data_IF_509129499429
#
_entry.id   IF_509129499429
#
_cell.length_a   1.000
_cell.length_b   1.000
_cell.length_c   1.000
_cell.angle_alpha   90.00
_cell.angle_beta   90.00
_cell.angle_gamma   90.00
#
_symmetry.space_group_name_H-M   'P 1'
#
loop_
_entity.id
_entity.type
_entity.pdbx_description
1 polymer ?
#
# COMPACT_ATOMS: atom_id res chain seq x y z
N UNK A 1 -15.99 3.76 30.13
CA UNK A 1 -16.95 4.44 28.92
C UNK A 1 -18.61 3.45 29.30
N UNK A 2 -19.66 4.57 30.05
CA UNK A 2 -21.09 4.02 30.00
C UNK A 2 -21.79 4.45 28.62
N UNK A 3 -21.38 3.32 27.81
CA UNK A 3 -22.20 3.31 26.44
C UNK A 3 -21.85 1.51 26.06
N UNK A 4 -22.66 1.12 25.37
CA UNK A 4 -22.19 -0.64 25.57
C UNK A 4 -22.28 -0.82 23.90
N UNK A 5 -20.62 -1.63 23.68
CA UNK A 5 -20.52 -1.72 22.28
C UNK A 5 -22.14 -2.17 21.13
N UNK A 6 -22.25 -1.54 20.43
CA UNK A 6 -23.34 -1.38 19.34
C UNK A 6 -24.42 -0.64 19.48
N UNK A 7 -24.22 0.42 20.66
CA UNK A 7 -25.26 1.43 20.75
C UNK A 7 -24.66 2.30 20.04
N UNK A 8 -26.00 3.35 19.53
CA UNK A 8 -26.12 3.98 18.67
C UNK A 8 -26.35 5.28 19.46
N UNK A 9 -25.25 6.41 19.52
CA UNK A 9 -26.04 7.97 19.82
C UNK A 9 -25.24 8.70 18.76
N UNK A 10 -26.00 10.29 18.95
CA UNK A 10 -25.55 11.19 18.52
C UNK A 10 -24.30 11.74 19.00
N UNK A 11 -23.52 12.08 18.19
CA UNK A 11 -21.70 12.22 18.63
C UNK A 11 -21.69 13.39 19.18
N UNK A 12 -22.66 14.52 19.18
CA UNK A 12 -22.34 15.64 19.83
C UNK A 12 -22.82 15.15 21.42
N UNK A 13 -23.22 14.29 21.47
CA UNK A 13 -24.07 14.09 22.86
C UNK A 13 -22.74 13.27 23.65
N UNK A 14 -22.12 12.04 22.81
CA UNK A 14 -20.89 11.20 23.35
C UNK A 14 -19.74 12.75 23.87
N UNK A 15 -19.86 13.82 22.88
CA UNK A 15 -19.04 14.88 23.36
C UNK A 15 -18.88 15.64 24.39
N UNK A 16 -20.43 16.06 24.60
CA UNK A 16 -20.90 16.73 25.68
C UNK A 16 -20.43 15.75 27.08
N UNK A 17 -21.11 14.70 27.11
CA UNK A 17 -20.35 13.76 28.44
C UNK A 17 -19.24 13.62 28.76
N UNK A 18 -18.17 13.24 27.58
CA UNK A 18 -17.01 13.07 27.59
C UNK A 18 -15.98 13.79 26.66
N UNK A 19 -16.74 14.52 26.44
CA UNK A 19 -15.45 15.99 25.62
C UNK A 19 -14.60 15.27 24.36
N UNK A 20 -13.69 16.33 24.14
CA UNK A 20 -13.28 16.00 22.61
C UNK A 20 -13.33 16.47 21.71
N UNK A 21 -12.75 16.96 20.85
CA UNK A 21 -13.01 17.95 19.77
C UNK A 21 -13.94 17.71 19.21
N UNK A 22 -15.33 18.47 18.53
CA UNK A 22 -16.40 18.08 17.96
C UNK A 22 -16.22 17.97 16.44
N UNK A 23 -14.90 18.52 15.88
CA UNK A 23 -14.69 18.23 14.25
C UNK A 23 -14.05 17.31 13.95
N UNK A 24 -12.42 17.11 15.16
CA UNK A 24 -11.28 16.08 14.71
C UNK A 24 -12.37 14.57 14.35
N UNK A 25 -11.08 13.88 13.54
CA UNK A 25 -11.56 12.41 13.80
C UNK A 25 -10.62 11.52 14.91
N UNK A 26 -9.67 12.15 15.70
CA UNK A 26 -9.47 11.78 16.78
C UNK A 26 -9.33 13.21 17.42
N UNK A 27 -10.79 12.74 18.82
CA UNK A 27 -10.89 14.02 19.41
C UNK A 27 -10.24 13.59 20.79
N UNK A 28 -9.05 14.17 21.49
CA UNK A 28 -8.22 13.92 22.82
C UNK A 28 -9.14 14.94 23.61
N UNK A 29 -9.09 14.27 24.83
CA UNK A 29 -10.47 15.06 25.82
C UNK A 29 -9.77 15.62 27.30
N UNK A 30 -9.97 17.33 27.33
CA UNK A 30 -9.42 17.31 28.68
C UNK A 30 -10.08 16.97 29.86
N UNK A 31 -11.66 16.71 29.50
CA UNK A 31 -12.30 16.64 30.35
C UNK A 31 -12.64 15.22 30.78
N UNK A 32 -12.06 14.36 30.14
CA UNK A 32 -12.17 12.75 30.63
C UNK A 32 -10.74 12.05 30.17
N UNK A 33 -10.17 11.08 30.83
CA UNK A 33 -9.11 10.22 30.13
C UNK A 33 -9.56 9.66 28.94
N UNK A 34 -9.52 10.05 28.11
CA UNK A 34 -10.25 9.70 26.85
C UNK A 34 -9.53 10.53 25.35
N UNK A 35 -9.31 9.39 24.45
CA UNK A 35 -9.01 10.00 23.46
C UNK A 35 -10.19 9.07 22.20
N UNK A 36 -11.34 9.93 22.05
CA UNK A 36 -12.38 9.32 20.88
C UNK A 36 -12.05 9.24 19.68
N UNK A 37 -12.32 8.28 18.75
CA UNK A 37 -12.04 7.98 17.49
C UNK A 37 -13.00 7.93 16.93
N UNK A 38 -13.52 8.54 15.46
CA UNK A 38 -14.26 8.34 14.82
C UNK A 38 -14.07 7.54 13.27
N UNK A 39 -14.25 6.68 12.95
CA UNK A 39 -14.38 5.88 11.51
C UNK A 39 -15.55 6.38 10.73
N UNK A 40 -15.46 6.86 9.75
CA UNK A 40 -15.81 6.79 8.65
C UNK A 40 -15.57 6.76 7.12
N UNK A 41 -15.43 5.33 6.76
CA UNK A 41 -15.04 4.59 5.71
C UNK A 41 -16.13 5.71 4.44
N UNK A 42 -17.21 5.51 4.43
CA UNK A 42 -18.22 6.02 3.29
C UNK A 42 -17.69 7.17 3.22
N UNK A 43 -16.81 8.30 4.04
CA UNK A 43 -16.62 9.85 3.49
C UNK A 43 -14.83 9.68 3.71
N UNK A 44 -14.03 8.95 4.30
CA UNK A 44 -12.98 8.73 4.30
C UNK A 44 -11.74 8.52 3.14
N UNK A 45 -12.79 7.16 2.32
CA UNK A 45 -11.79 7.04 1.35
C UNK A 45 -11.56 8.04 0.20
N UNK A 46 -12.35 9.03 -0.15
CA UNK A 46 -11.98 10.74 -1.07
C UNK A 46 -11.11 11.04 -0.32
N UNK A 47 -10.44 10.77 0.88
CA UNK A 47 -8.82 11.36 1.25
C UNK A 47 -7.87 10.65 1.89
N UNK A 48 -8.34 9.21 1.02
CA UNK A 48 -7.19 8.41 1.22
C UNK A 48 -7.54 7.47 2.44
N UNK A 49 -8.93 7.66 3.60
CA UNK A 49 -8.64 6.94 4.92
C UNK A 49 -9.15 5.52 4.28
N UNK A 50 -8.57 4.59 5.05
CA UNK A 50 -9.13 3.28 4.60
C UNK A 50 -9.14 2.22 5.90
N UNK A 51 -10.01 2.79 6.72
CA UNK A 51 -10.31 2.17 7.91
C UNK A 51 -11.28 0.74 8.34
N UNK A 52 -10.41 -0.25 8.93
CA UNK A 52 -11.40 -1.30 8.99
C UNK A 52 -10.68 -2.35 9.37
N UNK A 53 -11.43 -3.46 10.10
CA UNK A 53 -10.79 -4.99 10.72
C UNK A 53 -9.71 -5.51 9.97
N UNK A 54 -8.61 -5.90 10.28
CA UNK A 54 -7.88 -6.60 9.45
C UNK A 54 -8.06 -8.30 9.83
N UNK A 55 -7.93 -8.85 9.13
CA UNK A 55 -7.32 -10.56 9.42
C UNK A 55 -6.81 -10.84 10.17
N UNK A 56 -5.96 -9.85 11.01
CA UNK A 56 -5.09 -10.19 12.71
C UNK A 56 -6.04 -9.79 13.23
N UNK A 57 -7.28 -9.43 13.21
CA UNK A 57 -7.88 -8.89 14.57
C UNK A 57 -8.10 -7.52 15.11
N UNK A 58 -7.26 -7.36 14.39
CA UNK A 58 -7.13 -5.65 14.79
C UNK A 58 -7.49 -5.10 13.98
N UNK A 59 -8.32 -3.60 14.41
CA UNK A 59 -8.66 -2.06 13.96
C UNK A 59 -7.82 -1.73 12.93
N UNK A 60 -7.69 -1.54 12.02
CA UNK A 60 -6.48 -0.97 11.21
C UNK A 60 -7.29 1.09 10.89
N UNK A 61 -6.96 1.76 12.28
CA UNK A 61 -7.33 3.24 11.90
C UNK A 61 -6.08 4.06 11.21
N UNK A 62 -7.02 5.17 10.43
CA UNK A 62 -5.93 6.12 9.36
C UNK A 62 -5.68 7.61 10.55
N UNK A 63 -4.52 7.54 10.89
CA UNK A 63 -4.42 9.01 11.06
C UNK A 63 -5.12 9.99 10.61
N UNK A 64 -4.86 11.19 11.80
CA UNK A 64 -4.88 12.64 10.96
C UNK A 64 -3.72 13.07 10.59
N UNK A 65 -4.59 13.78 9.26
CA UNK A 65 -3.76 14.71 8.62
C UNK A 65 -4.35 14.79 6.94
N UNK A 66 -5.00 15.87 6.23
CA UNK A 66 -5.37 15.83 5.33
C UNK A 66 -4.34 16.51 3.84
N UNK A 67 -3.31 16.97 4.10
CA UNK A 67 -2.60 17.25 3.33
C UNK A 67 -1.33 16.87 3.80
N UNK A 68 -0.16 16.61 2.65
CA UNK A 68 1.08 16.07 2.96
C UNK A 68 1.16 14.79 3.69
N UNK A 69 2.49 14.39 4.30
CA UNK A 69 2.81 13.36 4.55
C UNK A 69 2.02 13.41 6.54
N UNK A 70 1.62 12.67 6.45
CA UNK A 70 0.91 12.65 7.96
C UNK A 70 2.34 12.51 9.30
N UNK A 71 2.27 13.12 9.74
CA UNK A 71 3.32 13.00 11.28
C UNK A 71 3.02 12.89 12.82
N UNK A 72 3.40 12.58 13.12
CA UNK A 72 3.14 11.95 14.63
C UNK A 72 3.08 13.27 15.73
N UNK A 73 2.06 14.07 15.55
CA UNK A 73 1.98 15.10 16.59
C UNK A 73 0.11 14.98 16.55
N UNK A 74 -0.06 15.73 17.50
CA UNK A 74 -1.78 16.29 17.89
C UNK A 74 -2.09 14.77 18.14
N UNK A 75 -3.54 14.63 17.53
CA UNK A 75 -4.32 13.39 17.62
C UNK A 75 -3.51 12.27 17.25
N UNK A 76 -2.51 11.97 16.53
CA UNK A 76 -1.86 11.06 16.35
C UNK A 76 -1.09 10.75 17.28
N UNK A 77 -0.63 11.60 17.95
CA UNK A 77 0.27 11.76 19.15
C UNK A 77 -0.08 11.60 20.57
N UNK A 78 -1.37 11.69 20.20
CA UNK A 78 -2.41 11.51 21.65
C UNK A 78 -3.19 9.92 21.39
N UNK A 79 -3.07 9.27 19.92
CA UNK A 79 -3.24 7.74 20.06
C UNK A 79 -2.14 7.06 20.52
N UNK A 80 -0.60 7.45 19.91
CA UNK A 80 0.52 6.72 20.52
C UNK A 80 0.93 7.04 21.87
N UNK A 81 0.50 7.90 22.82
CA UNK A 81 0.53 8.26 23.97
C UNK A 81 -0.38 7.70 24.82
N UNK A 82 -1.16 7.04 24.38
CA UNK A 82 -2.33 7.03 24.91
C UNK A 82 -2.74 5.94 26.72
N UNK A 83 -1.58 5.12 26.80
CA UNK A 83 -1.49 4.49 28.00
C UNK A 83 -0.11 5.08 28.94
N UNK A 84 0.77 5.74 28.13
CA UNK A 84 1.26 6.76 29.05
C UNK A 84 0.86 8.04 29.83
N UNK A 85 0.07 8.49 29.50
CA UNK A 85 -1.29 9.51 29.65
C UNK A 85 -2.10 8.84 30.80
N UNK A 86 -2.15 7.63 30.75
CA UNK A 86 -3.37 6.70 30.90
C UNK A 86 -4.54 7.05 30.92
N UNK A 87 -5.30 7.48 29.16
CA UNK A 87 -6.04 7.44 28.70
C UNK A 87 -6.61 6.32 27.82
N UNK A 88 -7.84 6.05 27.78
CA UNK A 88 -8.22 5.16 27.12
C UNK A 88 -9.05 5.38 26.12
N UNK A 89 -7.99 4.29 24.65
CA UNK A 89 -9.10 5.09 23.31
C UNK A 89 -10.77 4.09 23.19
N UNK A 90 -11.12 4.99 22.95
CA UNK A 90 -12.62 4.54 22.18
C UNK A 90 -13.17 4.88 20.76
N UNK A 91 -13.53 4.04 20.31
CA UNK A 91 -13.65 3.74 18.52
C UNK A 91 -15.34 3.68 18.31
N UNK A 92 -15.93 4.49 17.59
CA UNK A 92 -17.21 4.62 16.88
C UNK A 92 -16.87 4.56 15.41
N UNK A 93 -17.87 3.96 15.20
CA UNK A 93 -18.28 4.11 13.72
C UNK A 93 -19.55 5.00 12.99
N UNK A 94 -19.52 5.63 11.84
CA UNK A 94 -20.51 6.59 11.62
C UNK A 94 -21.57 5.64 10.73
N UNK A 95 -22.64 5.55 11.19
CA UNK A 95 -24.04 4.79 10.95
C UNK A 95 -25.07 5.60 10.27
N UNK A 96 -24.91 6.88 10.47
CA UNK A 96 -25.27 8.04 9.66
C UNK A 96 -24.88 9.23 10.04
N UNK A 97 -25.84 10.45 9.10
CA UNK A 97 -25.58 11.61 9.63
C UNK A 97 -25.68 12.36 11.36
N UNK A 98 -24.24 12.27 11.79
CA UNK A 98 -24.37 12.99 13.35
C UNK A 98 -24.44 11.70 14.07
N UNK A 99 -24.79 10.57 13.56
CA UNK A 99 -24.99 9.32 14.27
C UNK A 99 -23.82 8.44 14.78
N UNK A 100 -23.28 7.72 15.72
CA UNK A 100 -22.23 6.93 15.60
C UNK A 100 -22.57 5.31 16.69
N UNK A 101 -22.40 4.74 16.28
CA UNK A 101 -22.29 3.59 16.96
C UNK A 101 -20.99 3.66 17.80
N UNK A 102 -21.15 2.89 18.82
CA UNK A 102 -19.69 2.79 19.86
C UNK A 102 -19.44 1.40 19.49
N UNK A 103 -17.87 1.35 19.12
CA UNK A 103 -17.73 0.11 18.80
C UNK A 103 -16.74 -0.92 20.05
N UNK A 104 -16.23 0.18 20.87
CA UNK A 104 -15.93 -0.53 22.64
C UNK A 104 -14.43 0.49 22.21
N UNK A 105 -13.91 -0.07 23.14
CA UNK A 105 -12.50 0.23 23.64
C UNK A 105 -11.13 -0.62 23.08
N UNK A 106 -10.10 0.31 23.11
CA UNK A 106 -9.27 -0.29 22.55
C UNK A 106 -7.56 0.12 23.03
N UNK A 107 -6.34 -0.74 22.33
CA UNK A 107 -5.02 0.06 22.80
C UNK A 107 -4.33 -0.73 21.37
N UNK A 108 -3.11 -0.33 21.62
CA UNK A 108 -2.30 -0.12 20.02
C UNK A 108 -1.41 -1.65 20.60
N UNK A 109 -1.61 -2.55 19.63
CA UNK A 109 -0.94 -3.33 19.40
C UNK A 109 0.29 -3.42 19.90
N UNK A 110 1.02 -4.40 20.91
CA UNK A 110 2.04 -4.39 21.41
C UNK A 110 3.27 -5.17 20.32
N UNK A 111 3.08 -5.56 19.09
CA UNK A 111 4.51 -5.79 18.74
C UNK A 111 5.00 -4.63 17.37
N UNK A 112 3.81 -4.57 16.61
CA UNK A 112 3.71 -3.70 15.66
C UNK A 112 2.73 -2.24 15.72
N UNK A 113 2.90 -1.49 16.36
CA UNK A 113 1.27 -0.36 16.86
C UNK A 113 1.13 0.36 15.68
N UNK A 114 1.75 0.41 14.68
CA UNK A 114 1.38 1.69 13.68
C UNK A 114 2.21 1.05 12.63
N UNK A 115 1.60 1.64 11.70
CA UNK A 115 2.66 1.63 10.17
C UNK A 115 2.38 2.27 9.12
N UNK A 116 3.20 2.52 8.01
CA UNK A 116 3.09 3.63 7.02
C UNK A 116 2.75 3.26 5.82
N UNK A 117 1.44 3.51 5.35
CA UNK A 117 0.72 3.17 3.98
C UNK A 117 0.99 4.34 3.25
N UNK A 118 0.99 4.08 2.13
CA UNK A 118 0.92 5.13 0.61
C UNK A 118 -0.79 4.99 0.24
N UNK A 119 -1.01 6.40 0.76
CA UNK A 119 -2.76 6.90 0.08
C UNK A 119 -3.07 7.86 -0.84
N UNK A 120 -4.02 8.21 -1.88
CA UNK A 120 -3.78 9.11 -2.50
C UNK A 120 -4.66 10.42 -1.76
N UNK A 121 -3.97 12.19 -1.42
CA UNK A 121 -5.01 13.27 -0.55
C UNK A 121 -6.23 13.51 -1.52
N UNK A 122 -6.41 14.88 -0.61
CA UNK A 122 -8.02 15.13 -1.75
C UNK A 122 -7.44 16.19 -2.42
N UNK A 123 -6.11 15.69 -3.35
CA UNK A 123 -6.01 16.48 -4.75
C UNK A 123 -5.43 15.14 -5.74
N UNK A 124 -5.58 13.53 -4.80
CA UNK A 124 -5.07 12.85 -5.68
C UNK A 124 -3.30 12.49 -5.45
N UNK A 125 -2.76 13.45 -4.94
CA UNK A 125 -1.52 13.11 -4.55
C UNK A 125 -1.13 12.17 -3.69
N UNK A 126 -0.07 11.34 -3.76
CA UNK A 126 0.16 10.51 -3.05
C UNK A 126 0.75 10.60 -1.96
N UNK A 127 1.02 10.72 -0.68
CA UNK A 127 1.42 10.75 0.51
C UNK A 127 1.37 9.32 1.49
N UNK A 128 2.26 9.93 2.22
CA UNK A 128 2.13 9.03 3.37
C UNK A 128 1.47 8.71 4.79
N UNK A 129 0.66 7.82 4.65
CA UNK A 129 -0.33 7.89 5.88
C UNK A 129 0.16 7.28 6.92
N UNK A 130 -0.39 7.52 8.43
CA UNK A 130 0.05 6.83 9.94
C UNK A 130 -1.41 5.60 9.56
N UNK A 131 -0.93 4.52 9.55
CA UNK A 131 -2.18 3.16 10.09
C UNK A 131 -1.81 2.76 11.58
N UNK A 132 -2.70 3.04 12.73
CA UNK A 132 -2.81 2.38 13.92
C UNK A 132 -3.55 1.53 13.74
N UNK A 133 -2.62 0.09 15.01
CA UNK A 133 -3.14 -1.44 14.69
C UNK A 133 -3.97 -1.34 16.00
N UNK A 134 -5.10 -1.36 16.09
CA UNK A 134 -5.87 -0.82 17.45
C UNK A 134 -6.46 -2.50 18.07
N UNK A 135 -6.06 -2.77 19.28
CA UNK A 135 -6.62 -3.83 19.49
C UNK A 135 -7.19 -3.99 20.63
N UNK A 136 -8.53 -4.37 20.81
CA UNK A 136 -9.22 -4.61 21.48
C UNK A 136 -9.24 -4.60 23.05
N UNK A 137 -9.80 -4.31 23.69
CA UNK A 137 -9.20 -4.59 25.20
C UNK A 137 -10.44 -5.52 25.85
N UNK A 138 -11.37 -5.89 25.25
CA UNK A 138 -12.72 -6.35 25.61
C UNK A 138 -13.43 -6.42 24.89
N UNK A 139 -14.98 -6.80 24.91
CA UNK A 139 -16.13 -6.84 23.93
C UNK A 139 -16.28 -5.45 23.37
N UNK A 140 -16.10 -6.19 22.26
CA UNK A 140 -16.44 -4.62 21.03
C UNK A 140 -17.37 -5.70 19.87
N UNK A 141 -18.35 -4.54 19.48
CA UNK A 141 -18.72 -4.46 18.44
C UNK A 141 -18.45 -4.28 16.95
N UNK A 142 -18.19 -5.67 16.45
CA UNK A 142 -17.71 -5.49 15.00
C UNK A 142 -18.19 -4.97 14.07
N UNK A 143 -18.12 -3.84 14.06
CA UNK A 143 -18.67 -2.79 13.04
C UNK A 143 -17.71 -2.56 11.98
N UNK A 144 -18.14 -1.66 10.42
CA UNK A 144 -17.42 -1.14 10.08
C UNK A 144 -16.72 -2.04 8.71
N UNK A 145 -16.04 -1.70 8.21
CA UNK A 145 -15.41 -2.16 6.99
C UNK A 145 -14.49 -3.59 7.01
N UNK A 146 -14.37 -4.64 6.17
CA UNK A 146 -13.15 -5.60 6.79
C UNK A 146 -11.76 -5.25 5.25
N UNK A 147 -10.92 -5.28 6.03
CA UNK A 147 -9.91 -5.08 5.04
C UNK A 147 -9.60 -5.65 4.12
N UNK A 148 -9.41 -5.61 3.15
CA UNK A 148 -8.59 -7.27 2.09
C UNK A 148 -7.32 -7.66 2.61
N UNK A 149 -6.73 -7.04 2.55
CA UNK A 149 -5.12 -6.80 3.16
C UNK A 149 -4.69 -6.13 4.33
N UNK A 150 -3.73 -6.56 5.36
CA UNK A 150 -3.32 -6.01 6.21
C UNK A 150 -1.53 -6.34 5.83
N UNK A 151 -0.57 -5.70 6.70
CA UNK A 151 0.80 -5.66 6.85
C UNK A 151 0.70 -7.34 7.21
N UNK A 152 1.56 -8.56 6.76
CA UNK A 152 2.54 -9.20 6.82
C UNK A 152 3.65 -8.97 8.19
N UNK A 153 4.10 -10.31 8.61
CA UNK A 153 5.24 -10.40 9.53
C UNK A 153 6.41 -10.46 8.63
N UNK A 154 6.26 -11.09 7.36
CA UNK A 154 7.21 -11.92 7.00
C UNK A 154 6.95 -11.36 5.56
N UNK A 155 7.90 -11.62 4.47
CA UNK A 155 8.20 -11.31 2.63
C UNK A 155 7.06 -12.34 2.10
N UNK A 156 6.61 -12.09 1.37
CA UNK A 156 5.66 -12.95 0.28
C UNK A 156 6.01 -13.14 -0.90
N UNK A 157 6.67 -14.01 -1.81
CA UNK A 157 7.23 -14.03 -2.88
C UNK A 157 6.65 -14.82 -3.27
N UNK A 158 6.14 -14.88 -4.27
CA UNK A 158 4.86 -15.62 -5.07
C UNK A 158 5.44 -16.02 -6.68
N UNK A 159 5.81 -17.16 -7.50
CA UNK A 159 5.48 -17.24 -9.06
C UNK A 159 4.11 -16.97 -9.53
N UNK A 160 3.35 -16.09 -10.09
CA UNK A 160 2.17 -16.32 -10.74
C UNK A 160 2.36 -15.84 -12.13
N UNK A 161 1.22 -16.42 -12.61
CA UNK A 161 1.01 -15.83 -14.26
C UNK A 161 0.87 -14.57 -14.88
N UNK A 162 1.82 -14.44 -15.71
CA UNK A 162 2.05 -13.05 -16.49
C UNK A 162 0.82 -12.49 -16.50
N UNK A 163 0.30 -12.95 -17.08
CA UNK A 163 -1.75 -12.69 -17.70
C UNK A 163 -2.27 -11.92 -16.49
N UNK A 164 -2.36 -12.23 -15.03
CA UNK A 164 -2.96 -11.88 -14.35
C UNK A 164 -2.92 -10.50 -14.03
N UNK A 165 -3.18 -9.01 -15.19
CA UNK A 165 -3.21 -7.42 -14.60
C UNK A 165 -4.30 -6.92 -13.97
N UNK A 166 -5.06 -8.23 -13.93
CA UNK A 166 -6.61 -7.67 -13.21
C UNK A 166 -6.57 -7.15 -11.52
N UNK A 167 -5.69 -8.14 -10.85
CA UNK A 167 -5.66 -7.65 -9.05
C UNK A 167 -4.59 -6.85 -8.66
N UNK A 168 -3.89 -6.41 -9.84
CA UNK A 168 -3.57 -4.60 -9.88
C UNK A 168 -4.35 -3.44 -10.02
N UNK A 169 -5.10 -3.33 -10.72
CA UNK A 169 -5.62 -2.74 -11.31
C UNK A 169 -7.10 -2.23 -10.28
N UNK A 170 -7.23 -2.71 -9.15
CA UNK A 170 -8.24 -2.55 -7.95
C UNK A 170 -7.48 -1.39 -6.96
N UNK A 171 -6.34 -1.66 -6.96
CA UNK A 171 -5.49 -1.29 -5.81
C UNK A 171 -4.52 0.13 -6.57
N UNK A 172 -4.80 0.36 -7.48
CA UNK A 172 -3.56 1.62 -8.07
C UNK A 172 -4.64 2.05 -8.94
N UNK A 173 -5.56 3.52 -8.24
CA UNK A 173 -6.23 4.90 -8.76
C UNK A 173 -5.33 5.50 -9.07
N UNK A 174 -4.55 5.65 -9.95
CA UNK A 174 -3.62 6.90 -10.59
C UNK A 174 -3.27 6.95 -11.96
N UNK A 175 -3.91 8.15 -12.51
CA UNK A 175 -3.64 8.81 -13.77
C UNK A 175 -3.83 8.36 -15.08
N UNK A 176 -4.23 8.59 -16.05
CA UNK A 176 -4.41 8.49 -17.88
C UNK A 176 -2.87 8.34 -17.75
N UNK A 177 -1.59 9.42 -18.11
CA UNK A 177 -0.27 8.79 -18.16
C UNK A 177 0.41 7.20 -18.04
N UNK A 178 0.17 6.90 -16.81
CA UNK A 178 0.66 5.45 -16.17
C UNK A 178 -0.24 4.84 -17.12
N UNK A 179 -1.44 5.04 -17.50
CA UNK A 179 -2.23 4.16 -18.51
C UNK A 179 -1.79 4.12 -19.88
N UNK A 180 -1.15 5.23 -19.85
CA UNK A 180 -0.73 5.26 -21.40
C UNK A 180 0.76 4.26 -21.69
N UNK A 181 1.71 4.70 -21.02
CA UNK A 181 2.90 3.80 -20.52
C UNK A 181 2.36 2.71 -20.48
N UNK A 182 2.06 2.04 -19.90
CA UNK A 182 1.45 0.26 -19.59
C UNK A 182 1.05 -0.05 -20.34
N UNK A 183 0.35 0.39 -21.49
CA UNK A 183 -0.37 0.38 -22.73
C UNK A 183 0.89 -0.12 -24.09
N UNK A 184 1.76 0.95 -23.78
CA UNK A 184 2.96 0.80 -24.47
C UNK A 184 4.00 -0.58 -24.09
N UNK A 185 4.16 -0.83 -23.09
CA UNK A 185 4.85 -2.22 -22.34
C UNK A 185 4.04 -3.16 -22.44
N UNK A 186 3.04 -3.43 -22.51
CA UNK A 186 2.34 -4.87 -22.75
C UNK A 186 2.54 -5.39 -24.09
N UNK A 187 2.41 -4.74 -24.76
CA UNK A 187 2.83 -5.42 -26.03
C UNK A 187 4.26 -5.98 -26.19
N UNK A 188 5.17 -5.08 -25.22
CA UNK A 188 6.38 -5.42 -25.70
C UNK A 188 7.09 -6.40 -24.57
N UNK A 189 6.38 -6.35 -23.85
CA UNK A 189 6.38 -7.74 -22.70
C UNK A 189 5.60 -9.49 -23.10
N UNK A 190 4.79 -8.90 -23.67
CA UNK A 190 3.91 -10.37 -24.21
C UNK A 190 4.87 -10.87 -25.47
N UNK A 191 5.17 -10.20 -26.27
CA UNK A 191 6.33 -10.58 -27.59
C UNK A 191 7.17 -10.85 -27.37
N UNK A 192 8.39 -10.42 -25.64
CA UNK A 192 9.61 -10.50 -25.22
C UNK A 192 8.96 -12.17 -24.43
N UNK A 193 8.26 -11.94 -23.61
CA UNK A 193 7.56 -13.72 -23.44
C UNK A 193 7.48 -14.78 -24.25
N UNK A 194 6.93 -14.08 -25.57
CA UNK A 194 6.69 -15.70 -26.28
C UNK A 194 7.71 -15.91 -27.33
N UNK A 195 9.05 -14.85 -27.23
CA UNK A 195 10.32 -14.90 -27.59
C UNK A 195 10.65 -16.02 -26.73
N UNK A 196 10.76 -15.65 -25.41
CA UNK A 196 11.48 -16.59 -24.74
C UNK A 196 11.08 -18.11 -24.12
N UNK A 197 9.52 -17.97 -24.23
CA UNK A 197 8.77 -19.54 -24.51
C UNK A 197 8.89 -20.56 -25.72
N UNK A 198 8.99 -19.72 -27.08
CA UNK A 198 9.52 -20.66 -28.10
C UNK A 198 11.15 -21.09 -28.44
N UNK A 199 11.67 -20.21 -27.24
CA UNK A 199 13.13 -21.31 -26.72
C UNK A 199 13.25 -22.27 -26.02
N UNK A 200 11.88 -22.68 -25.28
CA UNK A 200 11.90 -23.10 -24.35
C UNK A 200 12.01 -22.64 -22.84
N UNK A 201 11.90 -21.79 -22.60
CA UNK A 201 11.99 -20.74 -21.26
C UNK A 201 10.72 -21.52 -20.65
N UNK A 202 10.58 -21.26 -19.28
CA UNK A 202 9.90 -21.00 -18.49
C UNK A 202 9.19 -19.69 -17.68
N UNK A 203 8.74 -18.81 -18.16
CA UNK A 203 8.47 -17.11 -17.85
C UNK A 203 7.35 -17.32 -16.99
N UNK A 204 7.56 -16.35 -15.42
CA UNK A 204 6.47 -15.73 -14.83
C UNK A 204 6.32 -14.54 -14.64
N UNK A 205 5.87 -13.63 -13.62
CA UNK A 205 6.43 -12.38 -12.66
C UNK A 205 6.09 -12.95 -11.42
N UNK A 206 7.33 -12.55 -10.64
CA UNK A 206 6.73 -12.17 -8.96
C UNK A 206 5.75 -11.39 -8.83
N UNK A 207 5.00 -12.09 -7.94
CA UNK A 207 3.98 -11.25 -6.68
C UNK A 207 5.23 -11.25 -5.54
N UNK A 208 5.40 -10.18 -4.77
CA UNK A 208 6.14 -10.05 -4.10
C UNK A 208 4.99 -8.55 -2.94
N UNK A 209 4.72 -9.02 -1.27
CA UNK A 209 4.21 -8.46 -0.36
C UNK A 209 5.53 -8.22 0.35
N UNK A 210 6.31 -7.21 0.52
CA UNK A 210 6.96 -7.42 1.98
C UNK A 210 6.52 -6.92 3.12
N UNK A 211 7.37 -7.68 4.11
CA UNK A 211 7.21 -7.55 5.37
C UNK A 211 6.69 -6.31 5.68
N UNK A 212 5.49 -6.11 6.49
CA UNK A 212 4.97 -4.44 7.19
C UNK A 212 4.31 -3.64 6.01
N UNK A 213 4.54 -3.97 4.71
CA UNK A 213 3.76 -3.43 3.90
C UNK A 213 2.50 -4.37 3.25
N UNK A 214 1.12 -3.34 3.08
CA UNK A 214 0.31 -3.93 2.16
C UNK A 214 0.23 -3.98 1.41
N UNK A 215 0.21 -3.32 0.24
CA UNK A 215 0.42 -3.63 -1.19
C UNK A 215 1.21 -4.32 -1.84
N UNK A 216 1.04 -5.27 -2.42
CA UNK A 216 1.72 -6.02 -3.40
C UNK A 216 2.34 -5.57 -4.64
N UNK A 217 3.85 -5.67 -4.80
CA UNK A 217 4.67 -5.15 -5.48
C UNK A 217 4.06 -6.55 -6.71
N UNK A 218 4.63 -6.36 -8.07
CA UNK A 218 4.62 -7.21 -9.02
C UNK A 218 5.31 -7.03 -10.27
N UNK A 219 6.13 -8.03 -10.70
CA UNK A 219 7.69 -7.44 -11.39
C UNK A 219 6.85 -7.54 -13.09
N UNK A 220 7.39 -7.38 -14.15
CA UNK A 220 6.92 -7.75 -15.36
C UNK A 220 7.03 -9.30 -15.98
N UNK A 221 8.36 -9.39 -15.83
CA UNK A 221 8.79 -10.64 -16.58
C UNK A 221 9.90 -11.00 -15.20
N UNK A 222 9.89 -12.87 -14.86
CA UNK A 222 10.55 -13.30 -14.61
C UNK A 222 11.25 -14.54 -15.15
N UNK A 223 11.97 -14.73 -16.07
CA UNK A 223 12.45 -16.16 -16.65
C UNK A 223 13.06 -16.89 -15.34
N UNK A 224 12.32 -17.83 -15.30
CA UNK A 224 12.86 -18.99 -13.92
C UNK A 224 13.66 -20.09 -14.59
N UNK A 225 13.74 -20.13 -16.49
CA UNK A 225 14.94 -21.02 -17.03
C UNK A 225 16.12 -20.62 -16.18
N UNK A 226 16.02 -19.39 -16.75
CA UNK A 226 17.73 -18.57 -17.19
C UNK A 226 18.34 -17.50 -15.57
N UNK A 227 17.33 -17.59 -14.63
CA UNK A 227 17.28 -16.87 -13.50
C UNK A 227 17.34 -15.35 -13.39
N UNK A 228 16.64 -15.00 -14.23
CA UNK A 228 16.45 -13.70 -14.67
C UNK A 228 15.47 -12.79 -14.96
N UNK A 229 15.87 -11.67 -13.98
CA UNK A 229 14.34 -10.21 -13.78
C UNK A 229 14.77 -9.18 -14.58
N UNK A 230 13.37 -9.17 -15.20
CA UNK A 230 13.21 -8.06 -16.36
C UNK A 230 12.12 -7.44 -16.21
N UNK A 231 12.65 -5.97 -16.52
CA UNK A 231 11.55 -4.50 -16.16
C UNK A 231 11.30 -4.30 -17.75
N UNK A 232 10.24 -4.04 -18.07
CA UNK A 232 10.06 -3.38 -19.29
C UNK A 232 9.70 -1.99 -18.89
N UNK A 233 10.53 -0.97 -20.31
CA UNK A 233 9.40 0.24 -20.15
C UNK A 233 9.37 0.56 -21.98
N UNK A 234 8.13 1.87 -21.75
CA UNK A 234 7.58 1.67 -23.34
C UNK A 234 8.23 3.00 -23.59
N UNK A 235 9.76 3.18 -23.49
CA UNK A 235 10.38 4.50 -23.57
C UNK A 235 11.78 3.84 -23.38
N UNK A 236 12.98 4.39 -24.57
CA UNK A 236 14.30 4.38 -24.53
C UNK A 236 14.69 5.70 -23.57
N UNK A 237 14.01 6.90 -23.00
CA UNK A 237 14.40 7.73 -22.63
C UNK A 237 15.40 7.84 -20.58
N UNK A 238 16.07 8.34 -20.34
CA UNK A 238 16.93 8.27 -19.50
C UNK A 238 16.08 8.23 -18.11
N UNK A 239 14.86 8.87 -17.83
CA UNK A 239 14.28 8.88 -17.21
C UNK A 239 13.46 6.80 -16.85
N UNK A 240 13.22 6.34 -17.68
CA UNK A 240 12.33 5.43 -17.98
C UNK A 240 13.50 4.22 -17.32
N UNK A 241 14.68 4.21 -18.08
CA UNK A 241 15.71 3.33 -17.59
C UNK A 241 16.38 3.44 -16.30
N UNK A 242 16.52 4.62 -15.78
CA UNK A 242 16.56 5.14 -14.44
C UNK A 242 15.56 4.01 -13.29
N UNK A 243 14.31 4.43 -14.28
CA UNK A 243 13.24 3.90 -13.30
C UNK A 243 13.10 2.31 -12.97
N UNK A 244 13.83 1.64 -14.53
CA UNK A 244 13.62 0.36 -14.61
C UNK A 244 14.88 -0.32 -13.89
N UNK A 245 15.88 0.13 -13.62
CA UNK A 245 16.91 0.27 -12.58
C UNK A 245 16.70 -0.04 -11.45
N UNK A 246 15.88 1.32 -10.95
CA UNK A 246 15.18 1.42 -9.35
C UNK A 246 14.63 -0.01 -8.89
N UNK A 247 13.27 -0.33 -10.23
CA UNK A 247 12.81 -1.23 -9.75
C UNK A 247 13.21 -2.63 -9.73
N UNK A 248 14.52 -2.68 -10.39
CA UNK A 248 14.95 -3.86 -10.93
C UNK A 248 15.99 -4.19 -9.20
N UNK A 249 16.60 -3.50 -8.85
CA UNK A 249 17.19 -3.61 -7.85
C UNK A 249 15.99 -3.39 -6.50
N UNK A 250 14.74 -2.91 -6.55
CA UNK A 250 13.94 -3.29 -5.48
C UNK A 250 13.11 -4.16 -5.33
N UNK A 251 13.01 -4.91 -6.67
CA UNK A 251 12.72 -6.19 -6.65
C UNK A 251 13.51 -7.36 -6.09
N UNK A 252 14.66 -7.51 -6.64
CA UNK A 252 16.21 -8.31 -6.41
C UNK A 252 16.21 -8.49 -5.10
N UNK A 253 16.09 -7.96 -4.10
CA UNK A 253 16.37 -8.13 -2.76
C UNK A 253 15.45 -9.26 -2.00
N UNK A 254 13.91 -9.32 -2.73
CA UNK A 254 13.32 -10.33 -2.06
C UNK A 254 13.64 -11.77 -2.56
N UNK A 255 14.32 -11.96 -3.86
CA UNK A 255 14.45 -12.90 -5.03
C UNK A 255 15.94 -13.83 -4.19
N UNK A 256 15.58 -15.06 -3.73
CA UNK A 256 17.02 -15.71 -3.10
C UNK A 256 17.21 -17.26 -4.60
N UNK A 257 18.04 -17.40 -5.15
CA UNK A 257 19.45 -16.41 -5.16
C UNK A 257 19.33 -15.36 -5.87
N UNK A 258 20.48 -14.45 -5.93
CA UNK A 258 20.33 -13.28 -6.81
C UNK A 258 19.90 -13.45 -7.93
N UNK A 259 18.79 -13.07 -8.60
CA UNK A 259 18.50 -13.40 -10.37
C UNK A 259 19.85 -11.89 -10.95
N UNK A 260 19.59 -12.58 -11.80
CA UNK A 260 20.39 -11.42 -12.83
C UNK A 260 19.57 -10.44 -13.29
N UNK A 261 19.35 -9.53 -14.22
CA UNK A 261 19.17 -7.94 -14.04
C UNK A 261 18.93 -7.54 -15.86
N UNK A 262 17.55 -7.75 -16.42
CA UNK A 262 17.71 -7.32 -17.67
C UNK A 262 16.75 -6.11 -18.11
N UNK A 263 16.62 -4.82 -18.69
CA UNK A 263 15.88 -3.76 -18.70
C UNK A 263 15.00 -3.89 -20.63
N UNK A 264 14.18 -4.08 -21.03
CA UNK A 264 13.58 -4.52 -22.23
C UNK A 264 13.16 -3.31 -22.43
N UNK A 265 13.10 -2.33 -23.62
CA UNK A 265 12.61 -1.67 -24.35
C UNK A 265 12.66 -1.59 -25.50
N UNK A 266 11.34 -0.71 -26.34
CA UNK A 266 11.19 -1.05 -27.52
C UNK A 266 11.98 -0.75 -28.65
N UNK A 267 13.34 -0.36 -28.56
CA UNK A 267 14.09 0.06 -29.37
C UNK A 267 15.97 0.06 -28.64
N UNK A 268 16.78 0.25 -29.52
CA UNK A 268 17.93 0.18 -29.03
C UNK A 268 18.05 1.05 -28.42
N UNK A 269 18.61 1.41 -27.18
CA UNK A 269 18.47 2.94 -26.58
C UNK A 269 20.43 3.30 -27.09
N UNK A 270 20.55 4.61 -26.47
CA UNK A 270 22.03 5.23 -26.59
C UNK A 270 22.83 4.76 -26.27
N UNK A 271 24.25 4.83 -26.80
CA UNK A 271 25.45 4.09 -26.39
C UNK A 271 25.46 4.37 -24.33
N UNK A 272 25.25 5.59 -24.05
CA UNK A 272 25.56 5.86 -22.46
C UNK A 272 24.36 5.09 -21.63
N UNK A 273 22.92 5.33 -22.50
CA UNK A 273 22.07 4.03 -21.32
C UNK A 273 22.52 2.94 -20.93
N UNK A 274 23.23 2.33 -22.40
CA UNK A 274 23.38 0.76 -22.03
C UNK A 274 24.67 0.88 -20.85
N UNK A 275 25.66 1.48 -21.41
CA UNK A 275 26.44 1.79 -20.20
C UNK A 275 26.01 1.77 -18.78
N UNK A 276 25.18 2.57 -18.61
CA UNK A 276 24.49 3.02 -17.64
C UNK A 276 23.97 1.50 -16.69
N UNK A 277 23.07 0.45 -17.63
CA UNK A 277 22.38 -0.49 -17.34
C UNK A 277 23.73 -1.44 -17.16
N UNK A 278 24.80 -1.68 -17.79
CA UNK A 278 25.89 -2.62 -17.17
C UNK A 278 26.33 -2.18 -16.39
N UNK A 279 26.72 -0.64 -15.98
CA UNK A 279 27.50 -0.77 -14.54
C UNK A 279 26.46 -0.71 -13.48
N UNK A 280 25.39 -0.88 -13.69
CA UNK A 280 23.85 -1.14 -12.69
C UNK A 280 24.03 -2.46 -12.52
N UNK A 281 24.43 -3.62 -13.76
CA UNK A 281 24.33 -4.98 -12.91
C UNK A 281 23.28 -5.43 -14.24
N UNK A 282 22.77 -4.46 -14.95
CA UNK A 282 21.65 -5.01 -15.83
C UNK A 282 21.94 -4.82 -16.99
N UNK A 283 21.61 -5.83 -17.81
CA UNK A 283 21.49 -5.86 -19.40
C UNK A 283 20.70 -5.54 -20.23
N UNK A 284 20.79 -4.70 -21.20
CA UNK A 284 19.88 -4.08 -22.11
C UNK A 284 18.89 -5.34 -22.98
N UNK A 285 18.00 -5.71 -23.26
CA UNK A 285 16.93 -6.29 -24.00
C UNK A 285 15.99 -5.56 -25.12
N UNK A 286 15.86 -5.42 -26.63
CA UNK A 286 15.02 -4.56 -27.55
C UNK A 286 14.66 -5.22 -28.31
N UNK A 287 13.24 -5.73 -29.04
CA UNK A 287 13.45 -6.41 -30.70
C UNK A 287 14.29 -6.06 -31.85
N UNK A 288 14.70 -6.82 -32.50
CA UNK A 288 15.51 -6.72 -33.76
C UNK A 288 14.74 -7.62 -34.84
N UNK A 289 14.07 -7.12 -35.64
CA UNK A 289 13.03 -8.04 -36.30
C UNK A 289 12.17 -8.75 -35.59
N UNK A 290 12.20 -10.34 -35.87
CA UNK A 290 11.72 -10.96 -34.95
C UNK A 290 12.14 -11.67 -34.16
N UNK A 291 13.41 -11.41 -33.63
CA UNK A 291 14.29 -11.59 -32.37
C UNK A 291 14.43 -10.64 -31.56
N UNK A 292 14.89 -10.62 -30.52
CA UNK A 292 15.76 -9.47 -29.57
C UNK A 292 17.03 -10.18 -29.66
N UNK A 293 17.69 -8.44 -28.95
CA UNK A 293 18.95 -8.26 -28.99
C UNK A 293 19.16 -8.30 -27.53
N UNK A 294 20.28 -8.70 -26.84
CA UNK A 294 20.74 -8.43 -25.18
C UNK A 294 22.12 -7.57 -25.65
N UNK A 295 22.57 -6.46 -24.63
CA UNK A 295 23.58 -6.10 -25.06
C UNK A 295 24.36 -5.79 -23.15
#
# INVERSE_FOLDING_TARGET
MDIAPGEKRKRTAIQDLYGGNRQAGIAHSRQSPNVLLFSNPGRGHQVGYFDGWGADGYYHYTGEGQKGDQEMTRGNLAILRHVQEGRALHLFDSVARGVVAYMGEFTLATDTPWYYQDAPDAQDEIRSVIMFRLKPVGTVAKLGENLAFTPRSEDVVEDVAVEKHQTERMLVSSKTQEREAERREAPLVTAYRDYLLQRGHTVTRKKIIPAGEVRPLYTDLFDTTDHVLIEAKGSVAREAVRMAIGQLYDYRRYITPAPSLAVLLPSRPRRDLIDLCNVSGARVAWPEGRAFKLE
#
